data_IF_541612036816
#
_entry.id   IF_541612036816
#
_cell.length_a   1.000
_cell.length_b   1.000
_cell.length_c   1.000
_cell.angle_alpha   90.00
_cell.angle_beta   90.00
_cell.angle_gamma   90.00
#
_symmetry.space_group_name_H-M   'P 1'
#
loop_
_entity.id
_entity.type
_entity.pdbx_description
1 polymer ?
#
# COMPACT_ATOMS: atom_id res chain seq x y z
N UNK A 1 -20.26 47.95 -22.65
CA UNK A 1 -19.41 47.52 -21.39
C UNK A 1 -19.94 45.92 -20.40
N UNK A 2 -19.71 45.42 -20.74
CA UNK A 2 -20.66 44.59 -19.27
C UNK A 2 -20.62 44.78 -17.99
N UNK A 3 -21.56 45.32 -17.23
CA UNK A 3 -21.45 45.53 -15.78
C UNK A 3 -21.07 44.75 -15.13
N UNK A 4 -19.94 44.94 -14.62
CA UNK A 4 -19.11 44.25 -13.33
C UNK A 4 -20.36 44.42 -12.30
N UNK A 5 -20.95 42.93 -12.49
CA UNK A 5 -21.80 42.87 -10.82
C UNK A 5 -20.89 42.92 -9.69
N UNK A 6 -21.28 44.33 -8.96
CA UNK A 6 -20.48 44.44 -7.97
C UNK A 6 -21.51 43.43 -6.70
N UNK A 7 -21.02 42.45 -6.37
CA UNK A 7 -21.53 42.15 -4.99
C UNK A 7 -21.11 42.10 -3.15
N UNK A 8 -22.26 42.82 -2.67
CA UNK A 8 -22.34 43.15 -1.26
C UNK A 8 -23.03 42.04 -1.07
N UNK A 9 -22.57 42.13 0.41
CA UNK A 9 -23.19 41.61 2.12
C UNK A 9 -23.84 42.34 2.83
N UNK A 10 -24.83 42.74 3.60
CA UNK A 10 -25.25 43.46 4.41
C UNK A 10 -24.63 42.77 6.18
N UNK A 11 -24.16 43.69 6.74
CA UNK A 11 -24.40 43.49 8.68
C UNK A 11 -25.06 44.25 9.14
N UNK A 12 -26.09 43.78 9.79
CA UNK A 12 -26.90 44.71 10.69
C UNK A 12 -26.63 44.56 12.26
N UNK A 13 -26.18 45.82 12.67
CA UNK A 13 -26.23 45.26 14.27
C UNK A 13 -27.56 46.31 14.65
N UNK A 14 -28.24 46.10 15.92
CA UNK A 14 -29.14 46.91 16.40
C UNK A 14 -28.36 47.41 17.84
N UNK A 15 -29.06 49.14 17.33
CA UNK A 15 -28.59 50.00 18.66
C UNK A 15 -30.06 50.02 19.56
N UNK A 16 -29.26 49.39 20.65
CA UNK A 16 -30.09 49.86 22.00
C UNK A 16 -30.35 51.07 22.43
N UNK A 17 -30.84 51.97 23.16
CA UNK A 17 -30.64 52.75 23.96
C UNK A 17 -32.11 52.97 24.61
N UNK A 18 -31.71 53.06 26.13
CA UNK A 18 -32.91 52.99 27.40
C UNK A 18 -33.28 51.15 27.28
N UNK A 19 -32.40 50.57 26.70
CA UNK A 19 -32.60 49.00 26.95
C UNK A 19 -33.69 48.72 25.69
N UNK A 20 -34.13 49.38 24.61
CA UNK A 20 -35.33 49.17 23.44
C UNK A 20 -34.31 49.45 22.70
N UNK A 21 -34.32 48.47 21.61
CA UNK A 21 -34.19 48.68 19.97
C UNK A 21 -34.62 49.87 19.45
N UNK A 22 -33.54 50.93 19.00
CA UNK A 22 -34.35 52.53 18.64
C UNK A 22 -33.71 52.21 16.98
N UNK A 23 -32.40 51.68 17.20
CA UNK A 23 -31.60 52.00 15.50
C UNK A 23 -31.36 50.54 15.05
N UNK A 24 -30.83 50.94 14.07
CA UNK A 24 -30.18 49.27 12.96
C UNK A 24 -29.10 50.45 12.79
N UNK A 25 -27.95 49.76 12.50
CA UNK A 25 -26.78 50.27 11.97
C UNK A 25 -26.52 49.50 11.06
N UNK A 26 -26.49 49.90 9.58
CA UNK A 26 -26.31 48.67 8.73
C UNK A 26 -25.06 48.94 7.94
N UNK A 27 -23.99 47.90 7.27
CA UNK A 27 -22.75 48.25 6.84
C UNK A 27 -22.84 47.05 5.87
N UNK A 28 -22.33 47.55 4.70
CA UNK A 28 -22.29 46.91 3.36
C UNK A 28 -21.26 46.81 3.28
N UNK A 29 -20.86 45.44 2.86
CA UNK A 29 -19.40 44.81 2.49
C UNK A 29 -19.32 44.31 1.55
N UNK A 30 -18.09 44.84 0.77
CA UNK A 30 -17.73 43.97 -0.58
C UNK A 30 -17.31 42.49 -0.61
N UNK A 31 -17.89 41.72 -1.26
CA UNK A 31 -17.63 40.13 -1.01
C UNK A 31 -16.07 39.95 -1.07
N UNK A 32 -15.58 41.11 -1.93
CA UNK A 32 -14.14 40.50 -2.73
C UNK A 32 -13.33 40.41 -1.61
N UNK A 33 -13.75 40.91 -0.41
CA UNK A 33 -12.74 41.03 1.32
C UNK A 33 -12.53 39.40 1.37
N UNK A 34 -14.23 38.67 1.57
CA UNK A 34 -13.91 37.15 1.18
C UNK A 34 -13.21 36.45 0.54
N UNK A 35 -12.89 37.07 -1.00
CA UNK A 35 -12.47 36.27 -2.14
C UNK A 35 -10.58 36.64 -2.09
N UNK A 36 -10.00 37.67 -0.94
CA UNK A 36 -8.65 37.25 -0.95
C UNK A 36 -8.52 36.47 -0.23
N UNK A 37 -9.36 36.48 1.07
CA UNK A 37 -8.97 35.58 2.29
C UNK A 37 -9.02 33.93 1.76
N UNK A 38 -10.01 33.46 0.49
CA UNK A 38 -9.55 32.37 -0.15
C UNK A 38 -8.74 32.56 -0.86
N UNK A 39 -8.12 33.41 -1.24
CA UNK A 39 -7.40 33.80 -2.32
C UNK A 39 -5.57 33.44 -1.27
N UNK A 40 -5.87 33.89 -0.48
CA UNK A 40 -4.47 33.77 0.54
C UNK A 40 -4.25 32.37 0.92
N UNK A 41 -5.41 31.38 1.00
CA UNK A 41 -4.98 29.87 1.49
C UNK A 41 -4.03 28.94 0.69
N UNK A 42 -3.66 29.52 -0.36
CA UNK A 42 -3.19 28.37 -1.41
C UNK A 42 -3.22 26.81 -1.10
N UNK A 43 -4.49 26.62 -1.68
CA UNK A 43 -4.71 25.24 -2.02
C UNK A 43 -4.41 24.64 -3.61
N UNK A 44 -3.65 23.35 -3.65
CA UNK A 44 -3.67 23.04 -4.81
C UNK A 44 -4.52 23.63 -5.69
N UNK A 45 -4.00 23.98 -7.37
CA UNK A 45 -5.04 24.55 -7.90
C UNK A 45 -6.23 23.87 -8.72
N UNK A 46 -5.92 22.54 -8.45
CA UNK A 46 -6.96 21.09 -8.93
C UNK A 46 -8.33 21.47 -7.75
N UNK A 47 -7.93 22.24 -6.13
CA UNK A 47 -9.19 21.94 -5.41
C UNK A 47 -9.85 22.98 -6.09
N UNK A 48 -11.37 23.22 -5.46
CA UNK A 48 -12.03 24.10 -4.99
C UNK A 48 -12.65 24.44 -3.85
N UNK A 49 -12.62 25.58 -3.63
CA UNK A 49 -12.31 26.39 -2.23
C UNK A 49 -13.82 27.79 -2.41
N UNK A 50 -15.62 27.11 -1.78
CA UNK A 50 -16.31 28.21 -2.06
C UNK A 50 -16.93 28.50 -0.54
N UNK A 51 -16.68 29.73 -0.60
CA UNK A 51 -17.45 30.53 0.44
C UNK A 51 -19.29 30.53 0.32
N UNK A 52 -20.10 30.27 1.22
CA UNK A 52 -21.27 30.65 0.41
C UNK A 52 -22.19 31.10 1.72
N UNK A 53 -22.99 32.14 1.44
CA UNK A 53 -24.28 32.57 2.37
C UNK A 53 -25.09 31.07 2.62
N UNK A 54 -26.47 31.82 3.42
CA UNK A 54 -27.10 30.62 4.05
C UNK A 54 -27.87 29.96 3.09
N UNK A 55 -28.08 30.41 1.72
CA UNK A 55 -28.84 29.86 0.59
C UNK A 55 -28.11 28.92 -0.19
N UNK A 56 -26.54 29.42 -0.17
CA UNK A 56 -25.95 28.39 -1.24
C UNK A 56 -25.22 29.10 -2.24
N UNK A 57 -25.69 30.45 -2.07
CA UNK A 57 -25.19 31.50 -3.17
C UNK A 57 -23.92 31.61 -3.02
N UNK A 58 -22.59 31.47 -3.69
CA UNK A 58 -20.71 31.61 -3.86
C UNK A 58 -20.90 33.12 -3.64
N UNK A 59 -20.22 33.25 -2.34
CA UNK A 59 -19.76 34.59 -2.10
C UNK A 59 -18.44 35.23 -1.96
N UNK A 60 -17.54 33.81 -2.30
CA UNK A 60 -16.08 33.72 -2.69
C UNK A 60 -15.81 32.63 -3.03
N UNK A 61 -14.78 32.21 -4.29
CA UNK A 61 -14.50 31.15 -4.77
C UNK A 61 -12.73 31.14 -5.23
N UNK A 62 -12.09 30.19 -4.91
CA UNK A 62 -10.98 29.56 -5.56
C UNK A 62 -10.77 30.30 -7.27
N UNK A 63 -11.82 29.01 -7.35
CA UNK A 63 -11.19 29.28 -9.03
C UNK A 63 -12.65 30.17 -9.77
N UNK A 64 -12.15 30.13 -11.14
CA UNK A 64 -13.17 31.44 -11.92
C UNK A 64 -14.40 31.75 -11.27
N UNK A 65 -13.58 32.89 -10.12
CA UNK A 65 -14.45 33.75 -9.17
C UNK A 65 -15.14 34.62 -9.85
N UNK A 66 -15.03 34.72 -11.32
CA UNK A 66 -15.58 36.02 -12.34
C UNK A 66 -16.52 35.37 -12.94
N UNK A 67 -16.89 34.03 -12.71
CA UNK A 67 -17.76 33.58 -13.24
C UNK A 67 -18.91 33.19 -12.79
N UNK A 68 -18.41 32.61 -11.24
CA UNK A 68 -19.27 31.66 -10.51
C UNK A 68 -20.02 32.46 -9.10
N UNK A 69 -18.93 33.70 -9.29
CA UNK A 69 -19.58 34.46 -7.86
C UNK A 69 -21.25 35.34 -7.87
N UNK A 70 -21.86 35.04 -7.11
CA UNK A 70 -23.54 35.64 -7.28
C UNK A 70 -24.12 34.22 -7.38
N UNK A 71 -23.03 33.08 -8.00
CA UNK A 71 -24.17 32.05 -8.23
C UNK A 71 -24.71 30.97 -7.28
N UNK A 72 -25.98 30.28 -7.25
CA UNK A 72 -26.11 29.02 -6.53
C UNK A 72 -25.18 28.13 -6.64
N UNK A 73 -24.79 27.47 -5.68
CA UNK A 73 -24.94 25.76 -5.96
C UNK A 73 -25.54 25.03 -6.33
N UNK A 74 -25.41 23.76 -6.80
CA UNK A 74 -25.87 22.73 -7.65
C UNK A 74 -27.04 22.54 -6.50
N UNK A 75 -28.37 22.11 -7.06
CA UNK A 75 -29.83 22.22 -5.82
C UNK A 75 -29.08 20.62 -5.33
N UNK A 76 -28.44 19.56 -5.63
CA UNK A 76 -28.37 18.48 -4.80
C UNK A 76 -27.38 19.01 -3.55
N UNK A 77 -26.17 19.82 -4.37
CA UNK A 77 -25.16 20.04 -2.78
C UNK A 77 -25.75 21.15 -1.82
N UNK A 78 -27.05 21.94 -2.12
CA UNK A 78 -28.02 22.72 -1.39
C UNK A 78 -28.69 21.48 -0.64
N UNK A 79 -29.60 21.01 -0.95
CA UNK A 79 -30.11 19.77 -0.46
C UNK A 79 -29.47 18.67 0.98
N UNK A 80 -28.22 19.00 0.83
CA UNK A 80 -27.03 18.06 1.81
C UNK A 80 -26.34 18.88 2.65
N UNK A 81 -26.18 20.14 2.27
CA UNK A 81 -25.87 21.32 3.49
C UNK A 81 -27.34 21.59 4.36
N UNK A 82 -28.48 21.81 3.58
CA UNK A 82 -29.66 21.84 4.53
C UNK A 82 -29.78 20.70 5.47
N UNK A 83 -29.32 19.78 5.03
CA UNK A 83 -29.64 17.98 6.16
C UNK A 83 -28.53 18.88 7.78
N UNK A 84 -27.53 18.98 7.64
CA UNK A 84 -26.42 19.23 8.83
C UNK A 84 -26.07 20.46 8.97
N UNK A 85 -25.71 21.33 9.89
CA UNK A 85 -24.96 22.59 10.15
C UNK A 85 -23.67 21.40 10.72
N UNK A 86 -23.58 20.41 11.01
CA UNK A 86 -22.24 20.04 11.63
C UNK A 86 -21.02 20.25 10.37
N UNK A 87 -20.12 19.48 10.42
CA UNK A 87 -18.45 19.58 9.70
C UNK A 87 -18.99 17.88 8.62
N UNK A 88 -18.77 18.01 7.83
CA UNK A 88 -19.05 16.26 7.26
C UNK A 88 -18.74 16.40 5.94
N UNK A 89 -18.13 15.65 5.56
CA UNK A 89 -17.53 15.18 4.24
C UNK A 89 -18.87 14.29 3.16
N UNK A 90 -19.17 14.76 2.10
CA UNK A 90 -19.97 13.83 1.20
C UNK A 90 -19.31 14.00 -0.51
N UNK A 91 -19.98 12.95 -1.06
CA UNK A 91 -19.81 12.88 -2.62
C UNK A 91 -20.32 14.19 -3.90
N UNK A 92 -19.97 14.82 -4.25
CA UNK A 92 -20.55 15.71 -5.45
C UNK A 92 -20.00 15.62 -6.46
N UNK A 93 -20.70 17.32 -7.39
CA UNK A 93 -20.06 17.59 -8.72
C UNK A 93 -19.78 19.19 -8.41
N UNK A 94 -18.80 19.70 -8.90
CA UNK A 94 -18.39 20.82 -8.94
C UNK A 94 -19.36 22.04 -10.12
N UNK A 95 -19.44 23.24 -10.00
CA UNK A 95 -20.31 23.96 -11.33
C UNK A 95 -19.92 23.10 -12.33
N UNK A 96 -18.57 23.25 -12.84
CA UNK A 96 -17.88 22.35 -13.85
C UNK A 96 -18.13 21.32 -14.25
N UNK A 97 -18.84 20.12 -13.28
CA UNK A 97 -18.99 19.06 -13.67
C UNK A 97 -18.17 17.46 -12.85
N UNK A 98 -16.81 17.99 -12.39
CA UNK A 98 -16.11 16.95 -11.92
C UNK A 98 -16.47 16.74 -10.59
N UNK A 99 -16.71 15.41 -10.60
CA UNK A 99 -16.89 14.75 -9.51
C UNK A 99 -15.50 14.57 -8.41
N UNK A 100 -15.90 14.83 -7.17
CA UNK A 100 -15.38 15.63 -5.56
C UNK A 100 -15.47 15.11 -4.77
N UNK A 101 -14.96 15.03 -3.50
CA UNK A 101 -15.20 14.80 -2.50
C UNK A 101 -15.04 16.11 -1.74
N UNK A 102 -16.43 16.63 -0.74
CA UNK A 102 -16.69 17.93 -0.56
C UNK A 102 -16.35 17.63 0.70
N UNK A 103 -15.85 18.61 1.66
CA UNK A 103 -15.85 18.88 2.65
C UNK A 103 -16.58 20.48 3.44
N UNK A 104 -17.67 20.28 3.67
CA UNK A 104 -18.37 21.26 4.09
C UNK A 104 -18.38 21.89 5.88
N UNK A 105 -17.91 22.90 5.99
CA UNK A 105 -17.96 23.59 7.56
C UNK A 105 -18.93 24.64 7.44
N UNK A 106 -19.64 24.72 9.00
CA UNK A 106 -20.40 25.90 9.09
C UNK A 106 -19.72 26.97 9.54
N UNK A 107 -19.76 28.14 9.21
CA UNK A 107 -19.54 29.61 10.23
C UNK A 107 -20.44 29.66 11.14
N UNK A 108 -19.55 30.24 12.37
CA UNK A 108 -20.57 30.32 13.24
C UNK A 108 -21.42 31.46 13.73
N UNK A 109 -22.40 32.14 13.77
CA UNK A 109 -23.43 33.35 13.80
C UNK A 109 -24.22 33.65 12.62
N UNK A 110 -23.53 33.01 11.44
CA UNK A 110 -23.97 33.54 9.85
C UNK A 110 -24.70 32.19 9.50
N UNK A 111 -24.26 31.63 9.52
CA UNK A 111 -25.15 29.92 8.54
C UNK A 111 -24.33 29.70 7.65
N UNK A 112 -23.14 30.78 6.90
CA UNK A 112 -22.44 31.01 5.95
C UNK A 112 -22.10 29.80 6.11
N UNK A 113 -21.72 28.92 4.31
CA UNK A 113 -20.66 27.38 4.61
C UNK A 113 -19.18 27.94 3.59
N UNK A 114 -18.46 27.43 4.36
CA UNK A 114 -17.17 26.95 3.62
C UNK A 114 -17.48 25.58 3.27
N UNK A 115 -17.16 25.18 1.98
CA UNK A 115 -17.04 24.23 0.96
C UNK A 115 -15.54 23.72 0.49
N UNK A 116 -14.94 22.48 0.94
CA UNK A 116 -13.42 22.33 0.11
C UNK A 116 -13.54 21.15 -0.24
N UNK A 117 -13.55 21.27 -1.76
CA UNK A 117 -14.07 20.43 -2.81
C UNK A 117 -12.88 19.24 -3.76
N UNK A 118 -12.00 18.58 -3.34
CA UNK A 118 -11.04 17.53 -3.59
C UNK A 118 -11.68 16.91 -4.90
N UNK A 119 -10.79 16.88 -5.89
CA UNK A 119 -10.99 15.97 -7.39
C UNK A 119 -11.18 14.44 -6.67
N UNK A 120 -11.74 13.79 -7.62
CA UNK A 120 -11.95 12.07 -6.89
C UNK A 120 -10.58 11.43 -7.23
N UNK A 121 -10.22 11.97 -8.58
CA UNK A 121 -8.89 11.36 -9.32
C UNK A 121 -7.72 11.53 -8.34
N UNK A 122 -7.50 12.55 -7.53
CA UNK A 122 -6.57 12.87 -6.57
C UNK A 122 -6.67 11.89 -5.57
N UNK A 123 -7.67 11.72 -4.50
CA UNK A 123 -7.83 11.28 -3.26
C UNK A 123 -7.61 9.96 -4.01
N UNK A 124 -7.83 9.27 -4.98
CA UNK A 124 -7.70 7.86 -5.27
C UNK A 124 -6.44 7.60 -6.23
N UNK A 125 -5.48 8.87 -6.66
CA UNK A 125 -4.67 8.52 -7.28
C UNK A 125 -3.17 8.26 -5.66
N UNK A 126 -2.69 8.61 -4.71
CA UNK A 126 -2.37 9.10 -3.28
C UNK A 126 -2.29 7.48 -3.10
N UNK A 127 -3.27 6.95 -2.95
CA UNK A 127 -3.19 5.45 -2.54
C UNK A 127 -2.33 4.50 -3.13
N UNK A 128 -2.58 4.47 -4.53
CA UNK A 128 -2.51 3.48 -5.48
C UNK A 128 -0.89 3.51 -6.07
N UNK A 129 -0.01 4.95 -5.76
CA UNK A 129 1.89 4.82 -6.50
C UNK A 129 1.85 4.38 -4.95
N UNK A 130 2.17 4.34 -3.68
CA UNK A 130 2.21 3.63 -2.67
C UNK A 130 1.91 2.31 -1.97
N UNK A 131 0.55 1.79 -2.80
CA UNK A 131 0.24 0.45 -2.71
C UNK A 131 1.29 -0.45 -3.86
N UNK A 132 1.51 0.44 -4.82
CA UNK A 132 2.30 -0.37 -6.04
C UNK A 132 3.59 -0.46 -5.25
N UNK A 133 4.24 0.28 -4.87
CA UNK A 133 5.62 0.78 -4.28
C UNK A 133 5.66 -0.64 -3.28
N UNK A 134 4.57 -0.57 -1.84
CA UNK A 134 4.51 -1.82 -0.94
C UNK A 134 4.29 -3.13 -1.78
N UNK A 135 3.73 -3.08 -2.76
CA UNK A 135 3.70 -4.28 -3.47
C UNK A 135 4.60 -4.91 -4.46
N UNK A 136 5.44 -4.45 -5.22
CA UNK A 136 6.67 -4.53 -5.60
C UNK A 136 7.96 -4.87 -4.23
N UNK A 137 7.84 -3.59 -3.62
CA UNK A 137 8.54 -4.26 -2.30
C UNK A 137 8.53 -5.86 -1.67
N UNK A 138 7.06 -5.98 -1.10
CA UNK A 138 6.79 -7.57 -1.03
C UNK A 138 7.33 -8.46 -1.99
N UNK A 139 6.85 -8.33 -3.73
CA UNK A 139 7.20 -9.36 -5.10
C UNK A 139 8.96 -9.38 -3.94
N UNK A 140 9.56 -8.35 -4.31
CA UNK A 140 11.03 -8.13 -4.22
C UNK A 140 11.42 -9.33 -3.12
N UNK A 141 11.04 -8.81 -1.87
CA UNK A 141 11.65 -10.10 -0.81
C UNK A 141 11.50 -11.38 -0.81
N UNK A 142 10.05 -11.63 -1.52
CA UNK A 142 9.59 -12.98 -1.70
C UNK A 142 10.67 -13.70 -3.07
N UNK A 143 10.52 -13.17 -3.73
CA UNK A 143 11.64 -13.31 -4.61
C UNK A 143 13.06 -13.74 -4.24
N UNK A 144 13.37 -13.40 -3.33
CA UNK A 144 14.95 -12.65 -2.66
C UNK A 144 14.56 -14.12 -1.20
N UNK A 145 13.50 -14.63 -0.82
CA UNK A 145 13.52 -15.22 0.32
C UNK A 145 13.68 -16.41 -0.69
N UNK A 146 12.50 -16.88 -1.68
CA UNK A 146 12.76 -18.14 -2.74
C UNK A 146 13.88 -18.29 -3.08
N UNK A 147 14.71 -17.19 -3.47
CA UNK A 147 15.81 -17.53 -4.30
C UNK A 147 16.86 -18.01 -3.22
N UNK A 148 17.02 -17.18 -1.71
CA UNK A 148 17.82 -17.49 -0.80
C UNK A 148 17.32 -19.16 0.04
N UNK A 149 16.47 -19.91 -0.02
CA UNK A 149 15.25 -20.83 -0.12
C UNK A 149 16.19 -21.59 -0.62
N UNK A 150 16.22 -21.51 -2.05
CA UNK A 150 17.02 -22.35 -3.60
C UNK A 150 18.49 -22.49 -3.23
N UNK A 151 18.69 -21.52 -2.86
CA UNK A 151 20.40 -21.61 -2.75
C UNK A 151 20.94 -22.46 -1.47
N UNK A 152 19.97 -22.07 -0.34
CA UNK A 152 20.18 -23.04 0.94
C UNK A 152 19.99 -24.71 0.65
N UNK A 153 18.44 -24.72 0.13
CA UNK A 153 18.48 -26.48 0.14
C UNK A 153 19.58 -27.12 -0.85
N UNK A 154 19.95 -26.02 -1.87
CA UNK A 154 20.93 -26.98 -2.82
C UNK A 154 22.32 -27.37 -2.43
N UNK A 155 22.77 -25.94 -1.53
CA UNK A 155 23.98 -26.11 -0.78
C UNK A 155 24.35 -27.29 0.66
N UNK A 156 23.16 -26.73 1.14
CA UNK A 156 23.25 -27.33 2.96
C UNK A 156 22.38 -28.78 2.73
N UNK A 157 20.97 -28.97 2.36
CA UNK A 157 20.34 -30.23 2.52
C UNK A 157 20.50 -30.93 1.58
N UNK A 158 20.74 -31.27 0.54
CA UNK A 158 20.60 -31.82 -0.88
C UNK A 158 22.08 -32.58 -0.74
N UNK A 159 23.23 -32.16 0.19
CA UNK A 159 24.55 -32.39 -0.07
C UNK A 159 24.60 -33.54 1.14
N UNK A 160 23.91 -33.40 2.25
CA UNK A 160 23.85 -34.05 3.71
C UNK A 160 23.15 -35.19 3.39
N UNK A 161 21.76 -35.36 2.58
CA UNK A 161 20.77 -35.88 2.39
C UNK A 161 21.81 -37.23 1.03
N UNK A 162 22.20 -36.78 0.65
CA UNK A 162 23.25 -37.75 -0.19
C UNK A 162 24.40 -38.36 0.52
N UNK A 163 24.90 -37.98 1.35
CA UNK A 163 26.03 -38.43 2.60
C UNK A 163 24.89 -39.47 3.23
N UNK A 164 23.86 -39.59 3.98
CA UNK A 164 23.10 -40.46 3.99
C UNK A 164 22.80 -41.26 3.63
N UNK A 165 22.62 -40.93 2.14
CA UNK A 165 21.92 -42.26 1.63
C UNK A 165 23.12 -42.95 0.92
N UNK A 166 24.73 -42.51 0.92
CA UNK A 166 25.63 -43.10 0.83
C UNK A 166 25.71 -44.23 2.23
N UNK A 167 25.74 -43.54 3.70
CA UNK A 167 25.36 -44.28 4.49
C UNK A 167 24.53 -45.75 4.83
N UNK A 168 23.71 -45.38 4.28
CA UNK A 168 22.86 -46.80 3.94
C UNK A 168 23.00 -48.00 3.25
N UNK A 169 23.91 -47.26 2.16
CA UNK A 169 24.33 -47.98 1.22
C UNK A 169 25.52 -49.16 1.43
N UNK A 170 26.59 -48.16 2.21
CA UNK A 170 27.49 -48.45 2.57
C UNK A 170 26.90 -49.85 3.70
N UNK A 171 25.86 -49.45 5.17
CA UNK A 171 25.72 -50.26 5.67
C UNK A 171 25.50 -51.74 5.06
N UNK A 172 24.50 -51.24 3.75
CA UNK A 172 23.98 -52.86 3.13
C UNK A 172 25.09 -53.64 2.30
N UNK A 173 26.10 -52.71 2.47
CA UNK A 173 27.63 -53.42 1.42
C UNK A 173 27.26 -53.35 -0.02
N UNK A 174 26.83 -52.30 -0.40
CA UNK A 174 26.47 -51.92 -1.74
C UNK A 174 27.77 -50.87 -2.22
N UNK A 175 28.37 -51.27 -3.49
CA UNK A 175 29.20 -50.39 -4.00
C UNK A 175 28.33 -48.17 -4.02
N UNK A 176 29.12 -47.34 -3.43
CA UNK A 176 28.67 -46.40 -3.57
C UNK A 176 29.64 -45.55 -4.42
N UNK A 177 28.78 -45.11 -5.50
CA UNK A 177 29.19 -43.86 -6.80
C UNK A 177 29.48 -42.32 -5.88
N UNK A 178 30.64 -42.21 -6.29
CA UNK A 178 31.15 -41.01 -6.07
C UNK A 178 30.36 -39.71 -6.67
N UNK A 179 29.63 -38.92 -6.53
CA UNK A 179 29.69 -37.75 -7.38
C UNK A 179 29.28 -36.32 -6.18
N UNK A 180 30.26 -35.46 -7.30
CA UNK A 180 31.19 -34.17 -6.63
C UNK A 180 29.49 -32.98 -6.21
N UNK A 181 29.63 -32.87 -4.83
CA UNK A 181 29.03 -31.48 -4.88
C UNK A 181 29.48 -30.10 -4.24
N UNK A 182 30.95 -30.26 -4.68
CA UNK A 182 31.60 -29.14 -4.33
C UNK A 182 31.59 -27.99 -3.06
N UNK A 183 31.76 -28.91 -2.24
CA UNK A 183 32.05 -28.31 -1.00
C UNK A 183 33.24 -29.65 -0.32
N UNK A 184 34.20 -28.78 -0.21
CA UNK A 184 35.35 -30.02 0.07
C UNK A 184 34.86 -30.58 1.37
N UNK A 185 34.34 -30.10 2.40
CA UNK A 185 34.25 -31.16 3.39
C UNK A 185 33.31 -32.37 3.15
N UNK A 186 32.11 -32.30 2.09
CA UNK A 186 31.51 -33.16 1.99
C UNK A 186 31.90 -34.20 0.86
N UNK A 187 32.65 -34.28 0.10
CA UNK A 187 33.54 -34.10 -0.97
C UNK A 187 34.77 -35.42 -0.30
N UNK A 188 35.12 -34.46 0.47
CA UNK A 188 36.41 -35.56 1.12
C UNK A 188 35.67 -37.06 2.46
N UNK A 189 33.96 -36.36 2.61
CA UNK A 189 33.51 -37.37 3.24
C UNK A 189 32.98 -38.79 2.12
N UNK A 190 32.37 -38.00 1.50
CA UNK A 190 31.76 -39.18 0.40
C UNK A 190 32.81 -39.76 -0.28
N UNK A 191 34.20 -39.03 -0.46
CA UNK A 191 35.39 -39.90 -1.38
C UNK A 191 35.96 -41.06 -0.19
N UNK A 192 35.83 -40.65 1.16
CA UNK A 192 36.23 -41.75 2.19
C UNK A 192 35.33 -43.11 2.47
N UNK A 193 33.44 -42.94 2.13
CA UNK A 193 32.59 -43.28 2.34
C UNK A 193 32.76 -44.58 0.98
N UNK A 194 33.46 -44.24 -0.22
CA UNK A 194 33.77 -44.77 -1.54
C UNK A 194 35.05 -45.92 -1.42
N UNK A 195 35.85 -45.28 -0.24
CA UNK A 195 36.77 -46.08 -0.25
C UNK A 195 36.76 -47.43 0.59
N UNK A 196 35.73 -46.80 1.76
CA UNK A 196 35.26 -47.79 2.25
C UNK A 196 34.31 -49.01 2.05
N UNK A 197 33.54 -48.27 1.01
CA UNK A 197 32.91 -49.63 0.16
C UNK A 197 33.82 -50.06 -0.61
N UNK A 198 34.53 -50.32 -0.93
CA UNK A 198 35.65 -50.55 -2.16
C UNK A 198 36.46 -51.99 -0.90
N UNK A 199 36.98 -51.91 0.57
CA UNK A 199 37.27 -52.95 1.29
C UNK A 199 36.60 -53.32 2.01
N UNK A 200 35.21 -53.19 2.34
CA UNK A 200 34.26 -53.98 2.84
C UNK A 200 34.18 -54.97 1.81
N UNK A 201 33.76 -54.46 0.50
CA UNK A 201 33.66 -55.86 -0.39
C UNK A 201 34.79 -56.64 -0.43
N UNK A 202 35.80 -56.24 -0.63
CA UNK A 202 37.25 -57.02 -1.17
C UNK A 202 37.00 -58.58 0.36
N UNK A 203 36.75 -57.92 1.50
CA UNK A 203 36.77 -58.21 2.94
C UNK A 203 35.85 -59.67 2.57
N UNK A 204 34.53 -58.89 2.12
CA UNK A 204 33.26 -60.05 1.91
C UNK A 204 33.59 -61.16 0.91
N UNK A 205 33.98 -60.49 -0.15
CA UNK A 205 34.77 -61.64 -1.03
C UNK A 205 36.20 -62.49 -0.66
N UNK A 206 36.61 -61.73 -0.22
CA UNK A 206 38.08 -62.67 0.66
C UNK A 206 37.48 -64.16 1.11
N UNK A 207 36.60 -63.98 1.99
CA UNK A 207 35.95 -64.54 3.45
C UNK A 207 34.83 -65.49 2.29
N UNK A 208 34.05 -65.23 1.55
CA UNK A 208 33.12 -65.98 0.57
C UNK A 208 34.35 -67.08 0.47
N UNK A 209 35.53 -66.50 -0.54
CA UNK A 209 36.57 -67.12 -1.22
C UNK A 209 37.20 -69.00 0.16
N UNK A 210 37.45 -68.00 1.09
CA UNK A 210 38.25 -68.82 2.32
C UNK A 210 36.89 -69.82 2.70
N UNK A 211 35.61 -69.48 2.70
CA UNK A 211 34.50 -70.36 3.51
C UNK A 211 34.22 -71.68 2.09
N UNK A 212 34.06 -70.70 0.71
CA UNK A 212 33.77 -71.74 -0.26
C UNK A 212 35.50 -72.85 -0.50
N UNK A 213 36.18 -72.23 0.06
CA UNK A 213 37.91 -73.42 -0.02
C UNK A 213 36.76 -74.37 0.92
N UNK A 214 37.11 -73.73 1.94
CA UNK A 214 36.76 -75.18 3.27
C UNK A 214 35.52 -75.80 3.10
N UNK A 215 34.60 -75.62 2.50
CA UNK A 215 33.60 -76.18 2.49
C UNK A 215 34.35 -77.14 1.01
N UNK A 216 34.72 -76.84 0.15
CA UNK A 216 35.47 -78.14 -1.00
C UNK A 216 36.45 -78.98 -0.08
N UNK A 217 37.07 -78.48 0.86
CA UNK A 217 37.80 -79.43 1.37
C UNK A 217 37.26 -80.16 2.16
N UNK A 218 36.27 -80.20 2.98
CA UNK A 218 35.38 -80.61 3.75
C UNK A 218 34.91 -81.90 3.34
N UNK A 219 34.11 -81.42 1.94
CA UNK A 219 33.41 -82.49 0.53
C UNK A 219 34.29 -83.72 0.64
N UNK A 220 35.72 -83.02 0.21
CA UNK A 220 36.62 -83.93 -0.14
C UNK A 220 37.04 -85.12 0.71
N UNK A 221 36.80 -84.88 2.17
CA UNK A 221 37.76 -85.49 3.53
C UNK A 221 36.30 -86.55 3.87
N UNK A 222 34.98 -86.31 3.41
CA UNK A 222 33.85 -87.00 3.30
C UNK A 222 33.69 -88.18 2.55
N UNK A 223 33.69 -87.74 1.62
CA UNK A 223 33.41 -89.31 0.45
C UNK A 223 34.65 -90.00 0.18
#
# INVERSE_FOLDING_TARGET
MPRLQRYDFMMQVPVVVDGKTRYHLVLGIHVGILQRLVQRQQFPATWSVNVTDRNGRIAARSRDPGHYVGMLLREQTRRRLAATTRNFFFDSKTLEGVPVRTLASTVPNSQWRVLISIPNAEVRRVPLEAAALLAAMMALLLVLAVAVGRWFARRAVAPVEYLGRCADRLADGEEIPYRPYGLEEVDTVAWRMVEASKQIRRSKRELEHRVNEAILATEQAQG
#
